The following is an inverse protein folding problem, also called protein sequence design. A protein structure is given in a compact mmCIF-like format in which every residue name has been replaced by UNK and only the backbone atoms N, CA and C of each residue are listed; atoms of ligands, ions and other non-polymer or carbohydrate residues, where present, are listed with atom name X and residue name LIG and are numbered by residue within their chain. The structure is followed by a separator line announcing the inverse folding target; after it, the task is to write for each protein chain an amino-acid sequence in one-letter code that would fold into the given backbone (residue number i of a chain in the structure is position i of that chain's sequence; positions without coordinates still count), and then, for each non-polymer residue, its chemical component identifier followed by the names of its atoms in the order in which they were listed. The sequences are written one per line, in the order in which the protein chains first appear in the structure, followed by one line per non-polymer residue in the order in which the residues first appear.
data_IF_259711607937
#
_entry.id   IF_259711607937
#
_cell.length_a   1.000
_cell.length_b   1.000
_cell.length_c   1.000
_cell.angle_alpha   90.00
_cell.angle_beta   90.00
_cell.angle_gamma   90.00
#
_symmetry.space_group_name_H-M   'P 1'
#
loop_
_entity.id
_entity.type
_entity.pdbx_description
1 polymer ?
#
# COMPACT_ATOMS: atom_id res chain seq x y z
N UNK A 1 26.75 -3.20 -6.70
CA UNK A 1 25.73 -3.32 -8.04
C UNK A 1 24.28 -3.33 -8.07
N UNK A 2 23.25 -2.78 -7.34
CA UNK A 2 21.85 -2.79 -7.37
C UNK A 2 21.26 -2.63 -8.73
N UNK A 3 21.12 -3.93 -9.58
CA UNK A 3 20.60 -3.75 -11.39
C UNK A 3 18.95 -4.06 -11.33
N UNK A 4 18.97 -3.98 -9.85
CA UNK A 4 17.13 -4.30 -10.15
C UNK A 4 16.77 -3.82 -8.52
N UNK A 5 16.43 -2.74 -8.16
CA UNK A 5 15.42 -2.50 -7.00
C UNK A 5 14.46 -2.14 -7.53
N UNK A 6 13.11 -2.66 -7.36
CA UNK A 6 11.79 -2.39 -7.40
C UNK A 6 11.14 -1.66 -6.67
N UNK A 7 10.47 -0.73 -6.37
CA UNK A 7 9.20 -0.11 -5.62
C UNK A 7 7.86 -0.37 -6.35
N UNK A 8 6.98 -1.01 -5.33
CA UNK A 8 5.66 -1.74 -5.58
C UNK A 8 5.09 -0.49 -4.65
N UNK A 9 3.83 -0.14 -4.77
CA UNK A 9 2.47 0.57 -4.16
C UNK A 9 1.40 -0.34 -4.77
N UNK A 10 0.90 -0.79 -3.62
CA UNK A 10 -0.55 -1.62 -3.36
C UNK A 10 -1.32 -0.92 -3.17
N UNK A 11 -2.57 -0.57 -3.88
CA UNK A 11 -3.50 0.32 -4.13
C UNK A 11 -4.28 -0.99 -3.25
N UNK A 12 -5.65 -0.70 -2.38
CA UNK A 12 -6.83 -1.47 -2.17
C UNK A 12 -7.97 -0.67 -2.09
N UNK A 13 -9.20 -1.47 -2.53
CA UNK A 13 -10.28 -0.75 -2.04
C UNK A 13 -10.80 -1.26 -0.72
N UNK A 14 -11.40 -0.60 -0.08
CA UNK A 14 -12.07 -1.06 1.26
C UNK A 14 -13.21 -1.01 1.34
N UNK A 15 -13.41 -0.11 0.27
CA UNK A 15 -15.59 0.13 0.75
C UNK A 15 -16.00 -0.72 0.80
N UNK A 16 -17.55 -0.87 1.16
CA UNK A 16 -18.77 -1.37 1.32
C UNK A 16 -18.64 -2.58 0.86
N UNK A 17 -18.66 -2.21 -0.60
CA UNK A 17 -18.64 -3.11 -2.04
C UNK A 17 -17.64 -4.37 -2.08
N UNK A 18 -16.88 -3.94 -1.36
CA UNK A 18 -15.25 -4.75 -1.38
C UNK A 18 -15.13 -5.58 0.17
N UNK A 19 -16.18 -5.58 0.84
CA UNK A 19 -16.12 -6.40 2.24
C UNK A 19 -16.99 -8.05 1.75
N UNK A 20 -17.50 -7.98 0.90
CA UNK A 20 -17.41 -9.41 0.70
C UNK A 20 -15.85 -10.37 0.16
N UNK A 21 -15.30 -9.50 -0.31
CA UNK A 21 -13.95 -9.89 -1.16
C UNK A 21 -12.84 -9.62 -0.33
N UNK A 22 -12.82 -8.43 0.76
CA UNK A 22 -11.59 -8.75 1.52
C UNK A 22 -10.51 -9.63 1.95
N UNK A 23 -11.45 -10.63 2.20
CA UNK A 23 -10.68 -11.79 2.85
C UNK A 23 -9.68 -12.03 1.80
N UNK A 24 -10.18 -12.41 0.52
CA UNK A 24 -9.53 -12.85 -0.52
C UNK A 24 -8.30 -12.09 -1.02
N UNK A 25 -8.55 -11.07 -0.72
CA UNK A 25 -8.10 -10.16 -1.22
C UNK A 25 -6.80 -9.56 -0.37
N UNK A 26 -7.02 -9.33 0.77
CA UNK A 26 -6.11 -9.80 1.76
C UNK A 26 -5.03 -10.62 1.57
N UNK A 27 -5.64 -11.94 1.16
CA UNK A 27 -4.99 -13.01 1.05
C UNK A 27 -3.78 -12.80 0.21
N UNK A 28 -4.48 -12.33 -1.41
CA UNK A 28 -3.61 -12.11 -2.27
C UNK A 28 -2.64 -11.48 -2.30
N UNK A 29 -2.93 -10.04 -1.85
CA UNK A 29 -1.82 -9.31 -1.36
C UNK A 29 -0.84 -9.44 -0.52
N UNK A 30 -1.00 -10.15 0.71
CA UNK A 30 -0.13 -10.75 1.41
C UNK A 30 0.69 -11.96 0.59
N UNK A 31 0.33 -12.85 -0.19
CA UNK A 31 0.93 -13.48 -0.93
C UNK A 31 1.96 -12.92 -2.14
N UNK A 32 1.83 -12.09 -2.53
CA UNK A 32 1.84 -11.15 -3.15
C UNK A 32 3.52 -10.42 -2.78
N UNK A 33 2.99 -10.14 -1.74
CA UNK A 33 4.18 -9.05 -1.01
C UNK A 33 5.11 -10.08 -0.24
N UNK A 34 5.10 -11.36 0.28
CA UNK A 34 5.92 -12.19 0.69
C UNK A 34 6.67 -12.31 -0.54
N UNK A 35 5.92 -12.73 -1.68
CA UNK A 35 7.39 -12.83 -2.71
C UNK A 35 8.16 -12.57 -2.98
N UNK A 36 7.65 -11.14 -3.43
CA UNK A 36 8.65 -9.86 -4.15
C UNK A 36 9.22 -9.56 -3.06
N UNK A 37 9.30 -9.73 -1.50
CA UNK A 37 10.39 -9.21 -0.78
C UNK A 37 11.55 -10.58 -0.66
N UNK A 38 10.84 -12.01 -0.61
CA UNK A 38 11.63 -13.57 -0.99
C UNK A 38 12.72 -13.15 -2.10
N UNK A 39 11.87 -12.90 -3.06
CA UNK A 39 13.29 -12.94 -4.47
C UNK A 39 13.83 -11.62 -4.14
N UNK A 40 13.38 -10.46 -3.50
CA UNK A 40 14.58 -9.53 -3.97
C UNK A 40 14.14 -8.31 -2.30
N UNK A 41 15.22 -8.86 -1.11
CA UNK A 41 14.86 -8.15 0.03
C UNK A 41 15.25 -6.64 -0.31
N UNK A 42 15.66 -6.38 -1.22
CA UNK A 42 15.88 -4.59 -1.42
C UNK A 42 14.69 -3.83 -2.23
N UNK A 43 14.19 -4.86 -2.26
CA UNK A 43 12.64 -4.33 -2.92
C UNK A 43 11.15 -3.56 -1.76
N UNK A 44 10.97 -2.29 -2.59
CA UNK A 44 10.15 -1.63 -1.64
C UNK A 44 8.71 -1.70 -1.94
N UNK A 45 7.62 -1.82 -1.01
CA UNK A 45 6.42 -1.63 -0.73
C UNK A 45 5.92 -1.04 -0.04
N UNK A 46 5.31 0.09 -0.28
CA UNK A 46 3.77 0.68 -0.01
C UNK A 46 2.44 0.23 -0.12
N UNK A 47 1.99 0.72 1.08
CA UNK A 47 0.38 0.33 1.18
C UNK A 47 -0.32 1.12 1.32
N UNK A 48 -1.92 1.59 0.32
CA UNK A 48 -2.58 2.94 0.27
C UNK A 48 -4.01 2.13 0.11
N UNK A 49 -4.65 2.24 1.22
CA UNK A 49 -5.78 1.94 1.07
C UNK A 49 -7.07 3.18 0.93
N UNK A 50 -7.67 2.61 0.31
CA UNK A 50 -9.56 4.15 -0.42
C UNK A 50 -10.31 3.37 0.00
N UNK A 51 -12.06 4.09 0.21
CA UNK A 51 -12.71 3.57 0.77
C UNK A 51 -12.62 3.80 2.40
N UNK A 52 -11.98 4.19 3.55
CA UNK A 52 -11.98 4.27 4.37
C UNK A 52 -13.17 5.24 5.02
N UNK A 53 -13.43 5.45 6.42
CA UNK A 53 -14.36 6.79 7.02
C UNK A 53 -13.15 7.43 7.33
N UNK A 54 -11.82 7.30 8.15
CA UNK A 54 -10.85 8.18 8.06
C UNK A 54 -9.67 8.16 7.77
N UNK A 55 -9.43 9.46 6.62
CA UNK A 55 -8.18 9.96 6.17
C UNK A 55 -6.90 9.74 6.91
N UNK A 56 -5.95 8.96 6.06
CA UNK A 56 -4.85 9.29 6.83
C UNK A 56 -3.44 9.57 5.92
N UNK A 57 -3.64 10.26 5.24
CA UNK A 57 -2.53 11.10 4.21
C UNK A 57 -2.10 12.42 4.25
N UNK A 58 -0.86 12.79 4.07
CA UNK A 58 -0.25 14.34 3.53
C UNK A 58 -0.96 15.11 2.97
N UNK A 59 -1.68 14.81 1.62
CA UNK A 59 -2.40 15.38 0.39
C UNK A 59 -3.69 16.05 1.57
N UNK A 60 -4.42 15.28 2.11
CA UNK A 60 -5.66 15.50 2.66
C UNK A 60 -5.51 16.59 3.52
N UNK A 61 -4.43 16.40 4.36
CA UNK A 61 -4.18 17.39 5.61
C UNK A 61 -3.49 18.70 4.93
N UNK A 62 -2.65 18.94 3.91
CA UNK A 62 -2.32 19.82 3.50
C UNK A 62 -3.11 20.68 2.27
N UNK A 63 -3.89 19.68 1.69
CA UNK A 63 -4.43 20.39 0.34
C UNK A 63 -5.95 20.14 0.29
N UNK A 64 -6.58 19.57 1.08
CA UNK A 64 -8.09 19.15 1.29
C UNK A 64 -7.84 17.95 0.14
N UNK A 65 -9.45 17.71 -0.23
CA UNK A 65 -9.49 16.14 -0.63
C UNK A 65 -9.10 15.21 -0.25
N UNK A 66 -9.10 13.70 -1.23
CA UNK A 66 -8.44 12.30 -0.95
C UNK A 66 -9.51 11.88 0.73
N UNK A 67 -10.86 12.44 0.91
CA UNK A 67 -11.31 11.87 1.94
C UNK A 67 -11.37 10.70 2.72
N UNK A 68 -10.86 9.54 1.49
CA UNK A 68 -11.23 8.52 2.34
C UNK A 68 -10.03 7.45 2.00
N UNK A 69 -8.73 8.22 1.73
CA UNK A 69 -7.79 7.37 1.11
C UNK A 69 -6.73 7.43 3.02
N UNK A 70 -6.32 6.36 3.14
CA UNK A 70 -5.02 5.84 3.88
C UNK A 70 -3.90 5.36 3.36
N UNK A 71 -2.32 6.22 4.16
CA UNK A 71 -1.49 5.23 3.66
C UNK A 71 -1.08 4.42 4.82
N UNK A 72 -1.27 3.29 5.07
CA UNK A 72 -0.94 2.40 5.93
C UNK A 72 0.68 2.03 5.85
N UNK A 73 1.70 2.15 4.89
CA UNK A 73 2.43 1.94 4.92
C UNK A 73 3.18 2.93 3.98
N UNK A 74 4.00 3.45 4.28
CA UNK A 74 5.23 4.50 3.50
C UNK A 74 6.00 3.53 2.57
N UNK A 75 6.25 3.65 1.25
CA UNK A 75 7.87 3.40 1.20
C UNK A 75 8.71 3.53 1.87
N UNK A 76 9.60 2.57 2.06
CA UNK A 76 10.42 3.22 2.80
C UNK A 76 12.07 4.28 2.55
N UNK A 77 12.54 4.50 1.96
CA UNK A 77 13.64 5.71 1.62
C UNK A 77 14.56 5.35 2.18
N UNK A 78 15.60 4.29 1.73
CA UNK A 78 17.34 4.27 2.39
C UNK A 78 17.63 5.85 2.11
N UNK A 79 17.93 6.00 3.98
CA UNK A 79 18.75 7.41 3.74
C UNK A 79 19.62 6.69 4.09
N UNK A 80 21.01 7.23 3.52
CA UNK A 80 22.22 6.47 3.32
C UNK A 80 22.92 7.50 4.64
#
# INVERSE_FOLDING_TARGET
MARNRETAVILLDVSPSMHPFLKHVARAASTLVQRKLIFNKFDEVGLVIFGVSEPANELHEELGGYEHVSVLRHIQAWIW
#
